data_IF_953509943627
#
_entry.id   IF_953509943627
#
_cell.length_a   1.000
_cell.length_b   1.000
_cell.length_c   1.000
_cell.angle_alpha   90.00
_cell.angle_beta   90.00
_cell.angle_gamma   90.00
#
_symmetry.space_group_name_H-M   'P 1'
#
loop_
_entity.id
_entity.type
_entity.pdbx_description
1 polymer ?
#
# COMPACT_ATOMS: atom_id res chain seq x y z
N UNK A 1 76.94 -59.37 -14.07
CA UNK A 1 74.89 -59.38 -14.45
C UNK A 1 74.48 -58.34 -13.36
N UNK A 2 74.78 -56.90 -13.96
CA UNK A 2 73.94 -55.89 -12.81
C UNK A 2 72.95 -55.35 -13.14
N UNK A 3 72.15 -55.68 -14.22
CA UNK A 3 70.86 -55.37 -14.40
C UNK A 3 69.28 -55.47 -13.78
N UNK A 4 69.22 -56.35 -12.87
CA UNK A 4 68.34 -56.67 -12.60
C UNK A 4 67.79 -56.07 -11.28
N UNK A 5 68.88 -55.78 -10.72
CA UNK A 5 68.62 -54.69 -9.20
C UNK A 5 68.30 -53.29 -9.36
N UNK A 6 69.15 -52.50 -10.68
CA UNK A 6 68.95 -51.37 -11.16
C UNK A 6 67.32 -51.03 -11.57
N UNK A 7 66.91 -51.90 -12.38
CA UNK A 7 65.32 -52.31 -12.72
C UNK A 7 64.23 -52.49 -11.91
N UNK A 8 64.61 -53.35 -10.50
CA UNK A 8 63.55 -53.02 -9.61
C UNK A 8 63.86 -51.59 -9.06
N UNK A 9 64.73 -50.95 -8.55
CA UNK A 9 64.52 -50.11 -7.84
C UNK A 9 64.23 -48.54 -8.42
N UNK A 10 64.05 -48.60 -9.89
CA UNK A 10 63.31 -47.46 -11.04
C UNK A 10 61.28 -47.94 -10.49
N UNK A 11 61.65 -49.31 -10.75
CA UNK A 11 60.21 -49.87 -10.30
C UNK A 11 59.84 -49.07 -9.29
N UNK A 12 60.28 -49.29 -8.24
CA UNK A 12 60.00 -48.95 -6.71
C UNK A 12 59.94 -47.15 -6.48
N UNK A 13 60.58 -46.40 -7.41
CA UNK A 13 60.30 -45.09 -7.37
C UNK A 13 59.31 -44.77 -8.76
N UNK A 14 59.41 -45.14 -9.44
CA UNK A 14 58.10 -44.72 -9.87
C UNK A 14 56.40 -45.75 -9.33
N UNK A 15 56.46 -46.22 -8.45
CA UNK A 15 55.35 -46.74 -7.90
C UNK A 15 55.00 -45.78 -6.95
N UNK A 16 56.03 -45.13 -5.98
CA UNK A 16 56.02 -44.31 -5.03
C UNK A 16 55.89 -43.05 -5.25
N UNK A 17 56.13 -42.83 -6.51
CA UNK A 17 55.59 -41.35 -6.86
C UNK A 17 54.16 -41.39 -7.74
N UNK A 18 53.67 -42.23 -8.76
CA UNK A 18 52.30 -42.53 -8.73
C UNK A 18 51.45 -42.27 -7.76
N UNK A 19 51.58 -42.67 -6.41
CA UNK A 19 50.74 -42.34 -4.99
C UNK A 19 50.47 -40.82 -5.00
N UNK A 20 51.72 -40.41 -4.98
CA UNK A 20 51.33 -38.60 -4.28
C UNK A 20 50.67 -37.82 -5.49
N UNK A 21 50.57 -38.63 -6.47
CA UNK A 21 50.27 -37.68 -7.64
C UNK A 21 48.57 -38.81 -7.31
N UNK A 22 48.01 -38.22 -6.90
CA UNK A 22 46.40 -38.19 -6.73
C UNK A 22 45.53 -38.48 -7.74
N UNK A 23 45.03 -38.98 -8.73
CA UNK A 23 44.60 -39.05 -9.51
C UNK A 23 42.99 -37.75 -9.42
N UNK A 24 43.63 -36.63 -9.28
CA UNK A 24 42.71 -35.99 -9.45
C UNK A 24 41.99 -35.85 -10.96
N UNK A 25 40.30 -35.93 -10.49
CA UNK A 25 39.21 -36.21 -11.46
C UNK A 25 39.27 -35.49 -12.52
N UNK A 26 40.19 -35.61 -13.38
CA UNK A 26 40.32 -34.83 -14.70
C UNK A 26 38.83 -34.44 -15.43
N UNK A 27 37.73 -34.33 -15.05
CA UNK A 27 36.45 -34.20 -15.53
C UNK A 27 35.53 -33.71 -14.69
N UNK A 28 36.13 -32.56 -14.39
CA UNK A 28 35.69 -30.95 -13.13
C UNK A 28 34.93 -30.30 -14.24
N UNK A 29 34.04 -29.98 -14.71
CA UNK A 29 33.22 -28.34 -14.70
C UNK A 29 32.84 -27.40 -13.57
N UNK A 30 32.97 -26.42 -13.96
CA UNK A 30 32.05 -25.51 -13.02
C UNK A 30 31.37 -24.15 -13.64
N UNK A 31 30.22 -24.67 -13.92
CA UNK A 31 29.51 -23.31 -14.57
C UNK A 31 29.77 -21.89 -13.89
N UNK A 32 29.42 -20.81 -14.68
CA UNK A 32 29.68 -19.54 -14.05
C UNK A 32 28.40 -19.32 -13.14
N UNK A 33 28.46 -18.41 -11.80
CA UNK A 33 27.65 -18.41 -11.15
C UNK A 33 26.67 -17.23 -11.51
N UNK A 34 25.23 -17.84 -11.11
CA UNK A 34 24.26 -16.64 -11.25
C UNK A 34 23.92 -16.49 -10.23
N UNK A 35 23.52 -15.26 -9.64
CA UNK A 35 23.63 -14.44 -8.51
C UNK A 35 21.89 -13.59 -8.79
N UNK A 36 20.86 -13.99 -8.09
CA UNK A 36 19.69 -13.16 -7.94
C UNK A 36 19.59 -12.57 -6.87
N UNK A 37 18.87 -11.40 -6.63
CA UNK A 37 18.78 -10.54 -5.58
C UNK A 37 17.08 -9.67 -5.72
N UNK A 38 16.98 -10.83 -4.52
CA UNK A 38 15.46 -10.61 -4.30
C UNK A 38 14.99 -9.14 -3.40
N UNK A 39 14.25 -8.54 -3.39
CA UNK A 39 13.71 -7.66 -2.90
C UNK A 39 12.45 -7.36 -2.21
N UNK A 40 12.54 -6.40 -1.20
CA UNK A 40 10.97 -5.88 -0.33
C UNK A 40 10.10 -5.48 -1.39
N UNK A 41 8.92 -5.81 -1.18
CA UNK A 41 7.69 -5.12 -1.88
C UNK A 41 7.22 -4.07 -0.74
N UNK A 42 6.56 -3.27 -0.81
CA UNK A 42 5.83 -1.85 -0.36
C UNK A 42 4.30 -1.17 -0.82
N UNK A 43 3.57 -0.45 0.37
CA UNK A 43 2.63 0.15 -0.32
C UNK A 43 2.71 1.68 0.41
N UNK A 44 2.35 2.76 -0.16
CA UNK A 44 2.64 4.14 0.21
C UNK A 44 1.10 4.64 -0.57
N UNK A 45 0.29 4.85 0.66
CA UNK A 45 -0.81 6.02 0.16
C UNK A 45 -0.36 7.42 0.43
N UNK A 46 -0.80 8.46 0.01
CA UNK A 46 -1.07 9.59 -0.10
C UNK A 46 -2.87 10.45 0.08
N UNK A 47 -3.49 11.12 1.12
CA UNK A 47 -3.89 11.77 0.96
C UNK A 47 -4.27 13.54 0.64
N UNK A 48 -4.72 14.16 -0.31
CA UNK A 48 -4.31 15.74 -0.59
C UNK A 48 -5.70 16.60 -0.87
N UNK A 49 -5.70 18.25 -0.59
CA UNK A 49 -6.86 18.41 -0.59
C UNK A 49 -5.89 19.90 -0.58
N UNK A 50 -6.21 20.73 -1.54
CA UNK A 50 -6.20 21.39 -1.97
C UNK A 50 -7.19 23.13 -1.80
N UNK A 51 -8.17 23.10 -1.38
CA UNK A 51 -9.25 23.94 -1.37
C UNK A 51 -9.01 25.02 -0.08
N UNK A 52 -8.06 24.61 0.59
CA UNK A 52 -7.78 25.78 1.72
C UNK A 52 -7.72 25.16 3.35
N UNK A 53 -7.93 26.38 4.34
CA UNK A 53 -8.07 25.63 5.73
C UNK A 53 -9.46 26.23 6.26
N UNK A 54 -10.42 27.36 5.76
CA UNK A 54 -11.56 28.21 6.34
C UNK A 54 -12.42 28.30 5.37
N UNK A 55 -13.69 27.40 5.68
CA UNK A 55 -14.94 27.56 4.75
C UNK A 55 -15.54 28.45 5.77
N UNK A 56 -16.81 29.26 4.61
CA UNK A 56 -18.02 30.15 4.93
C UNK A 56 -19.24 29.00 4.60
N UNK A 57 -19.97 28.67 5.62
CA UNK A 57 -21.07 27.78 5.76
C UNK A 57 -21.89 28.88 5.57
N UNK A 58 -22.68 29.10 3.89
CA UNK A 58 -23.87 29.67 3.78
C UNK A 58 -24.97 28.54 3.38
N UNK A 59 -25.90 28.43 3.63
CA UNK A 59 -27.39 27.49 4.07
C UNK A 59 -27.55 27.39 1.95
N UNK A 60 -27.83 25.99 1.74
CA UNK A 60 -28.14 26.00 0.03
C UNK A 60 -26.81 25.67 -0.90
N UNK A 61 -25.79 26.25 -0.19
CA UNK A 61 -24.21 26.36 -1.21
C UNK A 61 -23.44 25.28 -0.83
N UNK A 62 -22.80 24.87 -2.01
CA UNK A 62 -22.04 23.67 -1.87
C UNK A 62 -20.63 24.88 -1.51
N UNK A 63 -19.99 23.86 -0.63
CA UNK A 63 -17.95 23.89 -0.38
C UNK A 63 -16.98 23.43 -1.33
N UNK A 64 -16.10 23.90 -2.11
CA UNK A 64 -15.37 23.08 -2.16
C UNK A 64 -14.32 22.32 -1.43
N UNK A 65 -14.32 21.09 -1.59
CA UNK A 65 -13.66 19.88 -0.78
C UNK A 65 -13.32 18.95 -1.98
N UNK A 66 -12.10 18.84 -2.18
CA UNK A 66 -11.16 17.98 -3.00
C UNK A 66 -10.47 17.44 -2.53
N UNK A 67 -10.46 16.47 -1.17
CA UNK A 67 -9.21 15.42 -0.55
C UNK A 67 -9.47 14.13 -2.08
N UNK A 68 -8.20 14.19 -2.16
CA UNK A 68 -7.81 12.76 -3.46
C UNK A 68 -6.54 11.70 -2.89
N UNK A 69 -7.15 11.05 -2.30
CA UNK A 69 -6.15 9.44 -2.24
C UNK A 69 -5.66 8.68 -2.92
N UNK A 70 -4.27 8.54 -3.10
CA UNK A 70 -3.86 8.01 -3.83
C UNK A 70 -2.84 7.04 -3.65
N UNK A 71 -2.76 5.55 -4.48
CA UNK A 71 -1.54 5.17 -4.14
C UNK A 71 -0.57 5.10 -4.97
N UNK A 72 0.85 5.68 -4.34
CA UNK A 72 1.93 6.19 -4.64
C UNK A 72 2.66 5.24 -5.99
N UNK A 73 3.31 5.66 -7.04
CA UNK A 73 4.68 4.55 -7.97
C UNK A 73 5.23 3.86 -7.10
N UNK A 74 5.67 2.64 -7.39
CA UNK A 74 6.54 1.67 -6.56
C UNK A 74 6.02 0.95 -5.66
N UNK A 75 4.46 1.02 -4.99
CA UNK A 75 3.62 0.55 -4.41
C UNK A 75 2.94 -1.18 -5.44
N UNK A 76 2.54 -1.79 -4.50
CA UNK A 76 1.91 -3.12 -4.89
C UNK A 76 0.55 -3.05 -5.26
N UNK A 77 -0.01 -3.76 -6.18
CA UNK A 77 -1.54 -3.75 -5.88
C UNK A 77 -2.49 -4.20 -4.29
N UNK A 78 -3.41 -3.38 -4.42
CA UNK A 78 -3.76 -3.07 -2.83
C UNK A 78 -5.14 -2.19 -2.42
N UNK A 79 -5.79 -2.74 -1.85
CA UNK A 79 -7.24 -2.02 -1.16
C UNK A 79 -6.54 -0.62 -0.51
N UNK A 80 -7.18 0.45 -1.45
CA UNK A 80 -7.12 1.76 -0.70
C UNK A 80 -8.52 2.04 -0.21
N UNK A 81 -8.02 2.07 1.36
CA UNK A 81 -9.29 2.66 1.71
C UNK A 81 -9.59 4.18 2.42
N UNK A 82 -10.14 4.92 2.69
CA UNK A 82 -10.76 5.93 3.15
C UNK A 82 -11.30 5.96 4.23
N UNK A 83 -11.81 6.84 5.11
CA UNK A 83 -12.33 6.44 6.80
C UNK A 83 -12.71 8.09 6.52
N UNK A 84 -14.17 8.42 6.97
CA UNK A 84 -14.50 9.80 7.14
C UNK A 84 -14.93 9.57 8.19
N UNK A 85 -14.50 10.32 9.58
CA UNK A 85 -14.67 10.45 10.65
C UNK A 85 -15.77 12.24 10.96
N UNK A 86 -17.10 11.83 11.08
CA UNK A 86 -18.28 13.05 11.31
C UNK A 86 -17.55 13.68 12.86
N UNK A 87 -17.91 14.98 12.88
CA UNK A 87 -18.18 15.37 14.44
C UNK A 87 -20.13 14.93 14.63
N UNK A 88 -20.17 15.28 15.73
CA UNK A 88 -21.54 14.46 15.89
C UNK A 88 -22.46 15.81 15.54
N UNK A 89 -21.97 16.98 15.12
CA UNK A 89 -23.00 18.15 14.69
C UNK A 89 -23.00 17.63 13.15
N UNK A 90 -21.91 17.60 12.53
CA UNK A 90 -21.74 17.58 11.17
C UNK A 90 -23.02 17.60 10.44
N UNK A 91 -24.01 16.34 10.59
CA UNK A 91 -25.08 16.18 9.79
C UNK A 91 -26.33 17.33 10.17
N UNK A 92 -26.19 17.27 11.11
CA UNK A 92 -26.83 18.67 11.21
C UNK A 92 -27.37 20.21 10.17
N UNK A 93 -25.57 19.79 9.85
CA UNK A 93 -25.34 21.27 9.00
C UNK A 93 -24.41 20.81 8.01
N UNK A 94 -24.12 20.21 7.30
CA UNK A 94 -23.62 19.56 6.57
C UNK A 94 -23.98 18.23 5.73
N UNK A 95 -24.37 17.89 4.60
CA UNK A 95 -23.64 16.63 3.93
C UNK A 95 -23.04 16.31 2.85
N UNK A 96 -22.72 15.23 2.39
CA UNK A 96 -21.73 14.65 1.53
C UNK A 96 -22.15 13.71 1.03
N UNK A 97 -21.17 13.73 -0.56
CA UNK A 97 -22.06 11.97 -0.82
C UNK A 97 -20.56 11.40 -1.74
N UNK A 98 -20.49 10.64 -1.19
CA UNK A 98 -18.72 9.48 -2.05
C UNK A 98 -18.93 9.49 -3.40
N UNK A 99 -17.22 10.06 -3.76
CA UNK A 99 -17.25 9.59 -5.28
C UNK A 99 -17.58 8.41 -5.82
N UNK A 100 -17.61 8.76 -7.01
CA UNK A 100 -17.84 7.33 -8.14
C UNK A 100 -17.04 5.93 -7.63
N UNK A 101 -17.27 4.79 -7.82
CA UNK A 101 -15.99 3.64 -7.79
C UNK A 101 -15.57 3.57 -6.72
N UNK A 102 -16.36 3.98 -5.07
CA UNK A 102 -15.61 3.27 -3.97
C UNK A 102 -17.10 2.65 -3.24
N UNK A 103 -16.87 1.65 -2.43
CA UNK A 103 -17.69 0.29 -2.05
C UNK A 103 -17.72 0.26 -0.44
N UNK A 104 -18.88 0.88 -0.21
CA UNK A 104 -18.91 1.13 1.84
C UNK A 104 -18.43 -0.48 2.00
N UNK A 105 -17.41 -0.37 2.69
CA UNK A 105 -17.03 -1.46 4.36
C UNK A 105 -18.08 -2.02 4.86
N UNK A 106 -18.19 -3.13 4.70
CA UNK A 106 -19.49 -4.31 5.41
C UNK A 106 -18.85 -3.78 6.98
N UNK A 107 -19.95 -3.79 8.20
CA UNK A 107 -19.86 -3.68 9.25
C UNK A 107 -18.99 -2.43 9.55
N UNK A 108 -18.67 -1.68 9.00
CA UNK A 108 -17.99 -0.40 9.42
C UNK A 108 -18.51 0.76 8.57
N UNK A 109 -19.05 1.74 9.04
CA UNK A 109 -20.21 3.05 8.58
C UNK A 109 -19.22 3.68 7.96
N UNK A 110 -18.32 4.45 8.24
CA UNK A 110 -17.58 5.10 7.96
C UNK A 110 -16.03 4.96 6.61
N UNK A 111 -16.14 3.69 6.26
CA UNK A 111 -14.99 3.43 5.67
C UNK A 111 -16.09 2.75 4.20
N UNK A 112 -14.95 3.44 3.40
CA UNK A 112 -15.04 2.91 1.79
C UNK A 112 -13.54 2.59 1.14
N UNK A 113 -14.03 1.41 0.54
CA UNK A 113 -12.21 1.29 -0.46
C UNK A 113 -12.89 1.02 -1.78
N UNK A 114 -11.53 1.01 -2.21
CA UNK A 114 -11.70 0.37 -3.82
C UNK A 114 -10.57 -0.45 -3.80
N UNK A 115 -10.13 -1.29 -5.17
CA UNK A 115 -8.77 -1.70 -5.04
C UNK A 115 -8.06 -0.85 -6.41
N UNK A 116 -6.71 -0.61 -5.91
CA UNK A 116 -5.99 -0.19 -7.05
C UNK A 116 -4.85 -1.47 -7.36
N UNK A 117 -5.54 -1.55 -8.95
CA UNK A 117 -4.87 -2.49 -9.44
C UNK A 117 -3.47 -1.90 -10.68
N UNK A 118 -2.62 -2.65 -10.35
CA UNK A 118 -1.37 -2.56 -10.86
C UNK A 118 -0.92 -2.85 -12.59
N UNK A 119 -1.71 -3.83 -13.12
CA UNK A 119 -1.84 -4.59 -14.31
C UNK A 119 -2.94 -3.28 -15.26
N UNK A 120 -3.15 -2.56 -14.86
CA UNK A 120 -4.20 -1.26 -15.36
C UNK A 120 -3.50 -0.11 -15.19
N UNK A 121 -2.67 0.20 -15.20
CA UNK A 121 -1.50 1.64 -14.49
C UNK A 121 -2.63 2.15 -13.70
N UNK A 122 -3.66 1.58 -12.62
CA UNK A 122 -4.48 2.63 -11.56
C UNK A 122 -3.59 2.90 -10.64
N UNK A 123 -2.36 2.82 -10.24
CA UNK A 123 -1.27 3.17 -9.04
C UNK A 123 -0.91 4.59 -9.78
N UNK A 124 -0.73 5.30 -8.99
CA UNK A 124 -0.17 6.96 -9.36
C UNK A 124 -1.85 7.75 -9.78
N UNK A 125 -2.83 7.27 -9.75
CA UNK A 125 -4.00 8.05 -10.17
C UNK A 125 -4.46 8.70 -8.83
N UNK A 126 -4.60 9.82 -8.71
CA UNK A 126 -5.30 10.42 -7.73
C UNK A 126 -7.01 10.01 -7.63
N UNK A 127 -7.70 9.63 -6.73
CA UNK A 127 -8.78 9.64 -6.69
C UNK A 127 -9.94 10.52 -5.76
N UNK A 128 -11.34 11.11 -5.96
CA UNK A 128 -11.54 12.36 -5.54
C UNK A 128 -12.39 11.41 -4.62
N UNK A 129 -11.98 11.62 -3.00
CA UNK A 129 -13.38 11.09 -1.92
C UNK A 129 -14.70 11.25 -1.83
N UNK A 130 -14.78 12.54 -1.94
CA UNK A 130 -16.15 13.25 -2.37
C UNK A 130 -16.78 13.65 -3.93
N UNK A 131 -17.61 13.23 -4.02
CA UNK A 131 -18.38 13.40 -5.17
C UNK A 131 -18.08 14.86 -5.79
N UNK A 132 -17.98 15.63 -6.77
CA UNK A 132 -18.06 16.63 -7.05
C UNK A 132 -16.84 17.48 -6.43
N UNK A 133 -16.40 16.78 -6.15
CA UNK A 133 -15.15 17.45 -4.97
C UNK A 133 -15.33 18.63 -4.16
N UNK A 134 -16.85 18.23 -3.63
CA UNK A 134 -17.54 19.32 -2.53
C UNK A 134 -17.88 18.82 -0.89
N UNK A 135 -18.47 19.20 -0.30
CA UNK A 135 -19.39 19.31 0.91
C UNK A 135 -21.01 20.16 0.73
N UNK A 136 -21.98 19.97 0.80
CA UNK A 136 -22.75 20.87 1.02
C UNK A 136 -23.77 21.26 2.09
N UNK A 137 -24.19 22.44 2.05
CA UNK A 137 -24.76 23.17 3.64
C UNK A 137 -26.16 23.01 3.30
N UNK A 138 -26.64 22.70 4.22
CA UNK A 138 -28.47 21.96 4.25
C UNK A 138 -28.81 23.32 4.30
N UNK A 139 -29.79 23.48 3.20
CA UNK A 139 -30.99 24.76 3.08
C UNK A 139 -31.78 25.00 4.27
N UNK A 140 -31.73 24.00 5.07
CA UNK A 140 -32.10 24.06 6.51
C UNK A 140 -31.73 24.48 7.53
N UNK A 141 -30.33 25.32 7.45
CA UNK A 141 -29.78 25.81 8.29
C UNK A 141 -30.29 27.30 8.65
N UNK A 142 -30.31 27.60 9.82
CA UNK A 142 -31.10 28.82 10.05
C UNK A 142 -29.93 29.87 10.86
N UNK A 143 -29.63 31.06 10.61
CA UNK A 143 -29.16 32.17 11.27
C UNK A 143 -29.09 31.76 12.75
N UNK A 144 -29.85 31.20 13.48
CA UNK A 144 -29.38 31.14 14.97
C UNK A 144 -29.11 30.09 15.09
N UNK A 145 -29.18 28.55 14.05
CA UNK A 145 -27.66 27.69 14.37
C UNK A 145 -26.52 28.17 13.84
N UNK A 146 -26.50 29.15 13.00
CA UNK A 146 -25.17 29.27 12.71
C UNK A 146 -24.33 30.45 13.71
N UNK A 147 -25.25 31.26 14.45
CA UNK A 147 -24.68 32.31 15.48
C UNK A 147 -24.33 30.99 17.05
N UNK A 148 -24.86 30.10 16.85
CA UNK A 148 -24.86 28.76 18.20
C UNK A 148 -23.51 28.49 18.08
N UNK A 149 -22.91 28.19 16.40
CA UNK A 149 -21.70 27.89 16.00
C UNK A 149 -20.71 29.27 16.49
N UNK A 150 -20.82 30.17 16.98
CA UNK A 150 -20.12 31.15 16.89
C UNK A 150 -19.88 31.34 18.76
N UNK A 151 -20.81 30.75 19.70
CA UNK A 151 -20.40 31.26 21.10
C UNK A 151 -19.32 30.30 21.19
N UNK A 152 -19.23 31.18 22.50
CA UNK A 152 -17.67 30.56 23.21
C UNK A 152 -17.70 28.79 23.34
N UNK A 153 -16.64 27.92 23.28
CA UNK A 153 -17.08 27.00 23.24
C UNK A 153 -17.65 25.53 22.78
N UNK A 154 -18.59 26.29 21.87
CA UNK A 154 -19.11 25.83 20.86
C UNK A 154 -18.01 24.92 19.83
N UNK A 155 -18.31 23.62 19.74
CA UNK A 155 -17.77 22.60 19.07
C UNK A 155 -18.19 22.77 17.11
N UNK A 156 -17.65 22.92 16.59
CA UNK A 156 -17.82 23.53 14.93
C UNK A 156 -17.92 22.18 14.19
N UNK A 157 -19.05 21.97 12.84
CA UNK A 157 -18.77 20.43 12.26
C UNK A 157 -17.46 20.33 11.61
N UNK A 158 -17.54 19.15 12.10
CA UNK A 158 -16.06 18.66 10.84
C UNK A 158 -16.24 17.20 10.48
N UNK A 159 -15.77 17.23 8.96
CA UNK A 159 -15.35 15.75 8.52
C UNK A 159 -14.29 15.83 8.37
N UNK A 160 -13.59 14.87 9.20
CA UNK A 160 -11.66 14.29 8.68
C UNK A 160 -12.00 13.01 8.20
N UNK A 161 -10.97 13.27 7.40
CA UNK A 161 -10.78 12.14 5.85
C UNK A 161 -9.49 11.48 6.33
N UNK A 162 -9.26 9.99 6.29
CA UNK A 162 -7.87 9.74 6.13
C UNK A 162 -7.74 8.55 5.25
N UNK A 163 -6.88 8.35 4.81
CA UNK A 163 -6.57 7.28 3.45
C UNK A 163 -5.98 6.36 4.15
N UNK A 164 -6.00 4.93 4.01
CA UNK A 164 -4.86 3.63 4.62
C UNK A 164 -4.98 2.41 3.12
N UNK A 165 -3.99 1.90 3.42
CA UNK A 165 -4.14 0.91 1.97
C UNK A 165 -3.05 -0.05 2.43
N UNK A 166 -3.80 -1.49 2.09
CA UNK A 166 -3.42 -3.14 2.71
C UNK A 166 -3.32 -3.69 1.47
N UNK A 167 -2.50 -4.99 1.56
CA UNK A 167 -2.05 -5.83 0.28
C UNK A 167 -3.27 -6.32 0.05
N UNK A 168 -3.39 -6.44 -1.19
CA UNK A 168 -4.85 -7.13 -2.15
C UNK A 168 -4.73 -8.67 -1.84
N UNK A 169 -3.37 -9.04 -2.04
CA UNK A 169 -2.99 -10.63 -2.08
C UNK A 169 -2.71 -11.83 -1.15
N UNK A 170 -3.34 -12.52 0.02
CA UNK A 170 -2.59 -13.38 1.01
C UNK A 170 -1.24 -13.80 0.17
N UNK A 171 -1.18 -14.60 -0.74
CA UNK A 171 -0.48 -15.33 -1.17
C UNK A 171 -0.72 -15.72 -2.96
N UNK A 172 0.23 -16.35 -3.31
CA UNK A 172 -0.21 -16.64 -4.91
C UNK A 172 -1.65 -16.70 -6.01
N UNK A 173 -2.48 -17.39 -4.89
CA UNK A 173 -3.95 -17.34 -5.52
C UNK A 173 -5.37 -17.01 -4.76
N UNK A 174 -5.20 -16.84 -3.52
CA UNK A 174 -5.97 -15.93 -2.66
C UNK A 174 -5.82 -14.56 -2.39
N UNK A 175 -6.84 -13.67 -2.59
CA UNK A 175 -6.85 -12.29 -2.10
C UNK A 175 -7.30 -12.31 -0.41
N UNK A 176 -7.63 -10.98 0.14
CA UNK A 176 -7.81 -11.01 1.23
C UNK A 176 -9.30 -10.18 0.85
N UNK A 177 -10.49 -10.69 1.45
CA UNK A 177 -11.76 -10.09 1.30
C UNK A 177 -11.33 -8.39 1.87
N UNK A 178 -11.83 -7.36 1.68
CA UNK A 178 -12.02 -6.40 1.90
C UNK A 178 -11.46 -5.67 3.54
N UNK A 179 -12.81 -6.60 4.22
CA UNK A 179 -12.76 -6.74 5.79
C UNK A 179 -11.91 -7.31 6.56
N UNK A 180 -10.85 -8.52 5.94
CA UNK A 180 -9.45 -8.91 6.59
C UNK A 180 -8.19 -7.50 6.02
N UNK A 181 -8.46 -7.43 4.92
CA UNK A 181 -7.34 -6.45 4.21
C UNK A 181 -7.86 -5.11 5.55
N UNK A 182 -8.41 -4.94 6.24
CA UNK A 182 -8.79 -3.44 6.86
C UNK A 182 -8.57 -3.75 8.22
N UNK A 183 -8.82 -5.08 8.46
CA UNK A 183 -8.75 -5.90 10.28
C UNK A 183 -6.76 -5.84 10.03
N UNK A 184 -6.21 -5.93 8.93
CA UNK A 184 -4.78 -5.58 9.04
C UNK A 184 -3.60 -4.77 8.99
N UNK A 185 -4.56 -3.04 8.97
CA UNK A 185 -4.31 -2.38 9.50
C UNK A 185 -3.68 -1.75 10.91
N UNK A 186 -2.89 -1.89 11.10
CA UNK A 186 -2.43 -1.46 12.84
C UNK A 186 -3.01 -0.13 13.26
N UNK A 187 -2.64 0.91 12.50
CA UNK A 187 -3.33 2.13 13.56
C UNK A 187 -4.35 3.01 12.42
N UNK A 188 -5.47 2.20 12.93
CA UNK A 188 -6.86 2.77 11.80
C UNK A 188 -7.50 3.51 12.89
#
# INVERSE_FOLDING_TARGET
MKKKGLALFLALTLLVVGVVAGTLAWLTAKSDVVTNTFTTSDIKVELKETTGTEYKMIPGYTISKNPKATVLAGSEECYLFVKLDKSASFDTYLEYVIADGWTKLDGVDTVYYRVVDGTTNQIGTPYSVLKDDQVTVKGSVTKEQMNALDAEGAVKPTLTITAYASQLHKNATETFSASEAWNNIANK
#
